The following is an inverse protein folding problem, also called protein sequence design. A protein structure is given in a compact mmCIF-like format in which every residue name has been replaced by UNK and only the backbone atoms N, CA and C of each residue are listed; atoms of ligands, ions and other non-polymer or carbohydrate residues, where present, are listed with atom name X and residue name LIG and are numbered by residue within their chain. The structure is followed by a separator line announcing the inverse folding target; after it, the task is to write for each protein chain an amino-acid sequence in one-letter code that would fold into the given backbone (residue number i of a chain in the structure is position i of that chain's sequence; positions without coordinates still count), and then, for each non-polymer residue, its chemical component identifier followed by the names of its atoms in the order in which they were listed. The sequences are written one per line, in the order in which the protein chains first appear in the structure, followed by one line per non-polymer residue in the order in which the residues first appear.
data_IF_028266998002
#
_entry.id   IF_028266998002
#
_cell.length_a   1.000
_cell.length_b   1.000
_cell.length_c   1.000
_cell.angle_alpha   90.00
_cell.angle_beta   90.00
_cell.angle_gamma   90.00
#
_symmetry.space_group_name_H-M   'P 1'
#
loop_
_entity.id
_entity.type
_entity.pdbx_description
1 polymer ?
#
# COMPACT_ATOMS: atom_id res chain seq x y z
N UNK A 1 -12.91 -3.71 -0.67
CA UNK A 1 -13.93 -4.77 -1.61
C UNK A 1 -13.76 -3.26 -2.54
N UNK A 2 -12.37 -3.61 -3.34
CA UNK A 2 -12.04 -2.76 -4.82
C UNK A 2 -13.79 -2.74 -5.92
N UNK A 3 -14.02 -1.91 -6.42
CA UNK A 3 -15.07 -0.95 -7.06
C UNK A 3 -14.62 -1.42 -8.12
N UNK A 4 -15.80 -2.20 -9.46
CA UNK A 4 -14.94 -2.30 -10.70
C UNK A 4 -14.89 -0.93 -11.18
N UNK A 5 -15.34 0.01 -10.90
CA UNK A 5 -14.99 1.41 -11.66
C UNK A 5 -13.84 1.28 -11.24
N UNK A 6 -13.09 1.30 -10.19
CA UNK A 6 -11.64 1.59 -9.96
C UNK A 6 -10.96 0.96 -10.88
N UNK A 7 -11.25 -0.12 -11.36
CA UNK A 7 -10.07 -0.53 -12.74
C UNK A 7 -9.91 -0.40 -13.66
N UNK A 8 -11.20 0.38 -14.29
CA UNK A 8 -11.24 1.11 -15.42
C UNK A 8 -10.11 2.08 -15.17
N UNK A 9 -10.48 2.83 -14.46
CA UNK A 9 -9.70 4.20 -14.08
C UNK A 9 -7.84 3.76 -13.88
N UNK A 10 -7.49 2.70 -13.08
CA UNK A 10 -6.11 2.19 -13.03
C UNK A 10 -5.89 2.01 -14.43
N UNK A 11 -6.33 1.34 -15.45
CA UNK A 11 -6.11 0.84 -16.65
C UNK A 11 -6.31 1.70 -17.69
N UNK A 12 -6.83 2.93 -17.84
CA UNK A 12 -6.95 4.27 -18.81
C UNK A 12 -5.73 4.65 -18.17
N UNK A 13 -5.05 4.90 -17.12
CA UNK A 13 -4.10 5.75 -16.37
C UNK A 13 -2.88 4.86 -16.74
N UNK A 14 -2.78 3.48 -16.63
CA UNK A 14 -1.71 2.91 -16.90
C UNK A 14 -0.96 2.54 -18.01
N UNK A 15 -1.95 2.35 -19.77
CA UNK A 15 -2.07 2.60 -20.76
C UNK A 15 -0.97 3.12 -21.11
N UNK A 16 -0.86 4.78 -20.70
CA UNK A 16 -0.05 5.11 -21.54
C UNK A 16 1.55 5.00 -20.99
N UNK A 17 1.66 4.95 -19.94
CA UNK A 17 2.86 4.35 -19.44
C UNK A 17 3.58 3.00 -20.08
N UNK A 18 2.65 2.20 -19.50
CA UNK A 18 2.97 1.15 -20.88
C UNK A 18 3.85 1.41 -22.00
N UNK A 19 2.92 2.09 -23.27
CA UNK A 19 3.40 2.58 -24.56
C UNK A 19 4.72 3.07 -24.33
N UNK A 20 5.53 3.87 -23.08
CA UNK A 20 6.34 4.71 -22.43
C UNK A 20 7.57 3.91 -22.68
N UNK A 21 7.35 2.65 -22.07
CA UNK A 21 8.61 1.49 -21.13
C UNK A 21 9.38 1.50 -21.65
N UNK A 22 9.25 1.33 -22.90
CA UNK A 22 10.37 0.76 -24.12
C UNK A 22 10.06 -0.93 -24.30
N UNK A 23 10.88 -1.82 -25.16
CA UNK A 23 10.97 -2.96 -24.75
C UNK A 23 11.68 -3.56 -23.35
N UNK A 24 11.13 -4.48 -22.68
CA UNK A 24 11.90 -5.52 -22.04
C UNK A 24 12.95 -6.33 -22.35
N UNK A 25 14.34 -5.87 -22.01
CA UNK A 25 15.93 -6.49 -21.81
C UNK A 25 15.55 -7.47 -20.87
N UNK A 26 16.65 -8.63 -21.16
CA UNK A 26 16.55 -9.35 -20.01
C UNK A 26 17.32 -9.43 -18.85
N UNK A 27 17.49 -8.53 -18.28
CA UNK A 27 17.78 -7.61 -17.08
C UNK A 27 16.17 -7.52 -15.96
N UNK A 28 15.84 -6.71 -16.97
CA UNK A 28 14.05 -5.76 -17.03
C UNK A 28 13.38 -7.32 -16.58
N UNK A 29 13.27 -8.41 -17.52
CA UNK A 29 12.54 -9.90 -17.23
C UNK A 29 12.87 -10.27 -15.75
N UNK A 30 14.35 -10.16 -15.69
CA UNK A 30 14.70 -10.90 -14.39
C UNK A 30 13.93 -10.36 -13.10
N UNK A 31 14.19 -9.12 -12.95
CA UNK A 31 13.47 -8.10 -12.05
C UNK A 31 12.27 -7.78 -11.90
N UNK A 32 11.89 -8.11 -12.82
CA UNK A 32 10.27 -8.21 -13.01
C UNK A 32 9.62 -9.50 -12.31
N UNK A 33 10.65 -10.39 -12.64
CA UNK A 33 10.03 -12.12 -12.10
C UNK A 33 10.37 -11.99 -10.56
N UNK A 34 11.68 -11.40 -10.06
CA UNK A 34 12.30 -11.63 -8.86
C UNK A 34 11.37 -10.61 -8.19
N UNK A 35 10.28 -9.67 -8.31
CA UNK A 35 10.00 -8.62 -7.47
C UNK A 35 8.15 -9.35 -7.55
N UNK A 36 8.22 -10.06 -8.49
CA UNK A 36 6.71 -11.17 -8.19
C UNK A 36 6.16 -12.45 -7.83
N UNK A 37 7.82 -12.50 -7.54
CA UNK A 37 8.06 -13.73 -6.48
C UNK A 37 7.96 -13.32 -4.97
N UNK A 38 8.95 -12.33 -4.61
CA UNK A 38 8.93 -11.36 -3.75
C UNK A 38 7.31 -10.70 -3.48
N UNK A 39 6.60 -10.43 -3.95
CA UNK A 39 4.90 -10.07 -4.03
C UNK A 39 4.54 -11.20 -3.68
N UNK A 40 4.80 -12.20 -4.35
CA UNK A 40 3.75 -13.43 -3.85
C UNK A 40 3.73 -14.30 -2.62
N UNK A 41 5.42 -14.22 -2.62
CA UNK A 41 5.86 -14.56 -0.78
C UNK A 41 5.28 -13.90 0.31
N UNK A 42 5.62 -12.31 -0.15
CA UNK A 42 4.82 -11.69 0.99
C UNK A 42 3.62 -11.59 1.65
N UNK A 43 2.61 -11.86 0.47
CA UNK A 43 1.32 -11.83 0.61
C UNK A 43 0.65 -13.58 0.49
N UNK A 44 1.43 -14.28 1.12
CA UNK A 44 0.96 -15.92 1.11
C UNK A 44 1.75 -15.76 2.31
N UNK A 45 2.65 -15.02 3.08
CA UNK A 45 2.93 -15.16 4.43
C UNK A 45 2.00 -14.36 5.44
N UNK A 46 1.60 -12.99 4.91
CA UNK A 46 0.77 -12.01 4.80
C UNK A 46 -1.12 -13.08 5.46
N UNK A 47 -1.31 -13.68 4.35
CA UNK A 47 -2.72 -14.57 4.48
C UNK A 47 -2.57 -15.63 5.28
N UNK A 48 -1.28 -16.27 5.51
CA UNK A 48 -1.05 -17.70 6.84
C UNK A 48 -0.92 -16.94 8.33
N UNK A 49 -0.54 -15.78 8.08
CA UNK A 49 -0.29 -14.96 9.17
C UNK A 49 -1.60 -14.66 10.02
N UNK A 50 -2.80 -14.22 8.86
CA UNK A 50 -3.97 -13.65 8.96
C UNK A 50 -5.09 -14.16 9.44
N UNK A 51 -4.48 -15.81 9.69
CA UNK A 51 -5.35 -16.98 9.86
C UNK A 51 -5.16 -17.00 11.72
N UNK A 52 -4.45 -16.53 12.05
CA UNK A 52 -4.24 -16.99 13.57
C UNK A 52 -4.29 -15.62 14.25
N UNK A 53 -4.92 -14.53 13.30
CA UNK A 53 -4.85 -13.34 14.15
C UNK A 53 -5.89 -12.83 14.68
N UNK A 54 -6.04 -12.38 15.91
CA UNK A 54 -7.09 -11.42 16.14
C UNK A 54 -7.69 -10.51 16.07
N UNK A 55 -9.05 -9.92 16.03
CA UNK A 55 -10.11 -9.73 14.47
C UNK A 55 -9.62 -7.77 15.44
N UNK A 56 -8.86 -7.73 16.24
CA UNK A 56 -8.16 -6.44 16.36
C UNK A 56 -6.82 -5.98 15.54
N UNK A 57 -5.85 -7.13 15.74
CA UNK A 57 -4.60 -7.40 14.90
C UNK A 57 -5.40 -7.13 13.20
N UNK A 58 -6.21 -7.74 12.99
CA UNK A 58 -6.53 -7.83 11.30
C UNK A 58 -6.87 -6.76 11.22
N UNK A 59 -7.35 -5.71 11.61
CA UNK A 59 -7.46 -4.32 11.52
C UNK A 59 -6.46 -3.36 11.42
N UNK A 60 -5.79 -3.69 12.32
CA UNK A 60 -4.65 -2.93 12.43
C UNK A 60 -3.29 -3.04 11.60
N UNK A 61 -3.43 -4.01 10.80
CA UNK A 61 -2.10 -5.03 9.82
C UNK A 61 -2.54 -3.73 8.28
N UNK A 62 -3.84 -3.57 8.11
CA UNK A 62 -3.90 -2.76 6.69
C UNK A 62 -3.66 -1.04 7.25
N UNK A 63 -3.68 -0.88 8.59
CA UNK A 63 -2.77 0.33 8.98
C UNK A 63 -1.71 0.73 9.14
N UNK A 64 -0.87 -0.53 9.65
CA UNK A 64 0.32 -0.51 9.48
C UNK A 64 1.52 -0.33 8.13
N UNK A 65 0.68 -1.15 7.08
CA UNK A 65 1.40 -1.62 5.59
C UNK A 65 1.36 0.51 5.53
N UNK A 66 0.62 1.26 4.75
CA UNK A 66 1.32 2.68 4.26
C UNK A 66 2.00 3.62 5.33
N UNK A 67 2.01 2.99 6.91
CA UNK A 67 2.87 4.25 7.72
C UNK A 67 4.59 3.59 7.31
N UNK A 68 4.81 2.10 7.26
CA UNK A 68 5.87 1.72 7.50
C UNK A 68 6.37 1.48 6.05
N UNK A 69 5.88 1.90 4.75
CA UNK A 69 6.26 2.29 3.47
C UNK A 69 7.27 3.68 3.24
N UNK A 70 6.84 4.53 4.26
CA UNK A 70 7.95 5.96 4.33
C UNK A 70 8.87 5.67 5.19
N UNK A 71 8.93 4.84 6.50
CA UNK A 71 9.88 4.58 7.33
C UNK A 71 11.01 3.96 6.61
N UNK A 72 10.73 2.89 5.67
CA UNK A 72 11.33 2.10 5.52
C UNK A 72 12.19 2.87 4.90
N UNK A 73 11.91 3.41 3.76
CA UNK A 73 12.29 4.56 3.00
C UNK A 73 14.02 5.25 3.65
N UNK A 74 13.51 6.11 4.56
CA UNK A 74 13.73 6.26 5.43
C UNK A 74 15.26 5.80 6.23
N UNK A 75 14.87 4.74 6.30
CA UNK A 75 15.68 3.71 7.00
C UNK A 75 17.01 3.38 6.19
N UNK A 76 16.49 2.66 4.98
CA UNK A 76 17.35 1.82 4.28
C UNK A 76 17.93 2.64 3.28
N UNK A 77 17.52 3.34 2.74
CA UNK A 77 17.79 4.65 1.68
C UNK A 77 19.12 5.40 1.66
N UNK A 78 18.72 5.88 3.48
CA UNK A 78 20.03 6.77 4.00
C UNK A 78 19.68 8.50 3.42
N UNK A 79 19.04 8.56 2.39
CA UNK A 79 18.81 9.88 1.84
C UNK A 79 18.00 10.55 2.55
N UNK A 80 19.05 11.57 3.31
CA UNK A 80 18.35 12.96 4.11
C UNK A 80 16.97 13.13 3.52
N UNK A 81 15.83 13.04 3.94
CA UNK A 81 14.87 13.70 3.08
C UNK A 81 14.83 14.70 2.46
N UNK A 82 15.16 15.20 1.62
CA UNK A 82 15.16 16.95 1.29
C UNK A 82 13.62 16.95 1.21
N UNK A 83 13.67 18.28 1.04
CA UNK A 83 12.20 19.04 1.14
C UNK A 83 10.66 18.63 0.71
N UNK A 84 11.10 17.72 -0.65
CA UNK A 84 10.15 17.25 -1.19
C UNK A 84 9.63 15.51 -0.56
N UNK A 85 10.34 15.11 -0.47
CA UNK A 85 9.94 13.63 0.65
C UNK A 85 9.31 13.63 2.11
N UNK A 86 10.07 14.86 2.78
CA UNK A 86 8.75 15.46 3.64
C UNK A 86 7.81 16.06 3.50
N UNK A 87 7.17 16.34 2.04
CA UNK A 87 6.27 16.95 1.81
C UNK A 87 5.23 15.82 1.27
N UNK A 88 6.06 14.82 0.70
CA UNK A 88 5.12 13.28 0.96
C UNK A 88 4.97 12.29 1.88
N UNK A 89 5.97 12.36 2.94
CA UNK A 89 5.65 11.86 4.26
C UNK A 89 4.82 12.63 4.78
N UNK A 90 4.40 13.78 5.18
CA UNK A 90 3.45 14.24 5.51
C UNK A 90 2.19 13.96 5.08
N UNK A 91 1.59 14.30 3.76
CA UNK A 91 0.79 14.19 3.00
C UNK A 91 0.04 12.94 3.25
N UNK A 92 1.26 11.73 3.47
CA UNK A 92 0.81 10.20 3.66
C UNK A 92 0.40 10.14 5.11
N UNK A 93 0.76 10.40 5.99
CA UNK A 93 0.68 10.73 7.76
C UNK A 93 -0.78 11.33 7.40
N UNK A 94 -0.80 12.27 7.52
CA UNK A 94 -2.44 13.14 7.25
C UNK A 94 -3.38 12.36 6.81
N UNK A 95 -3.14 11.34 5.63
CA UNK A 95 -4.08 11.08 4.99
C UNK A 95 -4.76 9.32 5.63
N UNK A 96 -3.78 8.90 6.18
CA UNK A 96 -3.39 7.51 6.70
C UNK A 96 -4.14 7.87 8.13
N UNK A 97 -3.68 9.33 9.08
CA UNK A 97 -4.88 9.77 10.56
C UNK A 97 -6.09 9.92 9.98
N UNK A 98 -6.52 10.86 8.90
CA UNK A 98 -7.72 10.93 8.35
C UNK A 98 -8.25 9.87 8.47
N UNK A 99 -7.72 8.63 7.62
CA UNK A 99 -8.43 7.23 7.19
C UNK A 99 -9.58 6.74 8.95
N UNK A 100 -8.31 6.97 9.39
CA UNK A 100 -8.17 5.94 11.03
C UNK A 100 -9.66 6.94 11.53
N UNK A 101 -9.01 8.17 11.93
CA UNK A 101 -10.55 8.63 12.41
C UNK A 101 -11.74 8.98 11.95
N UNK A 102 -12.18 8.76 10.24
CA UNK A 102 -13.26 8.28 9.94
C UNK A 102 -13.78 7.19 10.18
N UNK A 103 -12.95 6.05 9.90
CA UNK A 103 -12.90 4.75 10.00
C UNK A 103 -13.44 4.15 11.40
N UNK A 104 -13.15 4.97 12.33
CA UNK A 104 -13.32 4.91 13.83
C UNK A 104 -14.90 5.51 14.28
N UNK A 105 -15.24 6.82 13.92
CA UNK A 105 -16.68 7.26 13.41
C UNK A 105 -17.68 6.95 12.94
N UNK A 106 -17.35 5.85 11.57
CA UNK A 106 -18.05 4.92 10.91
C UNK A 106 -18.60 3.63 11.68
N UNK A 107 -17.51 3.12 13.19
CA UNK A 107 -17.72 2.15 13.22
C UNK A 107 -18.51 1.97 14.82
N UNK A 108 -18.43 3.61 15.45
CA UNK A 108 -18.71 3.96 16.45
C UNK A 108 -20.68 4.00 15.59
N UNK A 109 -21.20 4.88 14.72
CA UNK A 109 -22.23 4.76 14.33
C UNK A 109 -22.81 3.30 14.55
N UNK A 110 -22.30 2.37 13.62
CA UNK A 110 -23.01 1.17 13.95
C UNK A 110 -23.33 0.52 15.51
N UNK A 111 -21.87 0.78 16.40
CA UNK A 111 -22.48 0.49 17.55
C UNK A 111 -23.55 0.74 18.53
N UNK A 112 -23.98 1.94 17.68
CA UNK A 112 -25.15 2.66 18.17
C UNK A 112 -25.98 2.27 17.56
N UNK A 113 -26.18 1.88 16.19
CA UNK A 113 -27.70 1.40 15.88
C UNK A 113 -28.06 0.04 16.17
N UNK A 114 -26.69 -1.00 16.92
CA UNK A 114 -27.44 -2.58 17.47
C UNK A 114 -27.82 -2.57 18.61
#
# INVERSE_FOLDING_TARGET
MIRPSSLCLTAIVGIPFIATAGPLDTSGFFFLLLAGILCALTYTLYAAASTGLSALETVLLPIIDPVMNPVWVFLFLGEAPGSKSIMGAAVVLIAVTARVVYGIQADAGKARMA
#
